data_IF_830400494210
#
_entry.id   IF_830400494210
#
_cell.length_a   1.000
_cell.length_b   1.000
_cell.length_c   1.000
_cell.angle_alpha   90.00
_cell.angle_beta   90.00
_cell.angle_gamma   90.00
#
_symmetry.space_group_name_H-M   'P 1'
#
loop_
_entity.id
_entity.type
_entity.pdbx_description
1 polymer ?
#
# COMPACT_ATOMS: atom_id res chain seq x y z
N UNK A 1 -12.78 -5.08 2.62
CA UNK A 1 -12.86 -4.44 1.90
C UNK A 1 -13.09 -3.61 0.55
N UNK A 2 -13.80 -2.59 0.99
CA UNK A 2 -15.14 -1.82 0.27
C UNK A 2 -14.81 -0.79 -0.14
N UNK A 3 -13.59 0.15 0.38
CA UNK A 3 -13.12 1.39 0.44
C UNK A 3 -11.91 1.78 0.09
N UNK A 4 -11.43 1.87 -1.31
CA UNK A 4 -9.96 1.84 -1.22
C UNK A 4 -9.54 3.50 -1.86
N UNK A 5 -8.58 3.98 -1.09
CA UNK A 5 -8.15 5.01 -1.62
C UNK A 5 -6.87 5.12 -2.54
N UNK A 6 -6.53 5.74 -3.90
CA UNK A 6 -6.07 5.96 -4.90
C UNK A 6 -5.82 7.42 -4.98
N UNK A 7 -4.66 8.11 -4.18
CA UNK A 7 -4.48 9.25 -4.19
C UNK A 7 -3.78 9.74 -5.57
N UNK A 8 -4.13 11.35 -6.21
CA UNK A 8 -3.80 11.22 -7.40
C UNK A 8 -1.97 11.88 -7.27
N UNK A 9 -1.43 11.94 -8.12
CA UNK A 9 -0.05 12.13 -8.10
C UNK A 9 0.08 12.94 -9.57
N UNK A 10 1.20 13.74 -9.62
CA UNK A 10 1.70 13.76 -11.15
C UNK A 10 2.50 12.94 -11.45
N UNK A 11 3.04 11.68 -11.18
CA UNK A 11 4.05 10.61 -11.42
C UNK A 11 3.29 10.52 -12.79
N UNK A 12 4.47 9.11 -13.26
CA UNK A 12 4.09 8.54 -14.86
C UNK A 12 3.33 7.32 -14.74
N UNK A 13 3.93 6.97 -13.50
CA UNK A 13 2.70 5.71 -12.85
C UNK A 13 1.22 5.71 -12.56
N UNK A 14 0.76 6.73 -12.41
CA UNK A 14 -0.27 7.40 -11.72
C UNK A 14 -1.47 6.54 -12.75
N UNK A 15 -1.20 7.00 -13.96
CA UNK A 15 -2.69 5.85 -14.61
C UNK A 15 -2.83 4.44 -14.35
N UNK A 16 -1.45 3.79 -14.70
CA UNK A 16 -1.72 2.41 -14.62
C UNK A 16 -2.05 1.77 -12.88
N UNK A 17 -1.71 3.04 -12.27
CA UNK A 17 -1.86 2.68 -10.75
C UNK A 17 -3.25 2.72 -10.37
N UNK A 18 -3.69 3.70 -11.30
CA UNK A 18 -5.46 4.17 -11.09
C UNK A 18 -6.32 2.71 -11.85
N UNK A 19 -5.98 2.00 -12.72
CA UNK A 19 -6.48 0.81 -13.78
C UNK A 19 -6.34 -0.07 -13.08
N UNK A 20 -5.05 -0.87 -12.12
CA UNK A 20 -5.22 -1.24 -10.87
C UNK A 20 -6.01 -1.32 -9.99
N UNK A 21 -6.49 0.31 -9.70
CA UNK A 21 -7.03 -0.18 -8.08
C UNK A 21 -8.66 -0.26 -8.90
N UNK A 22 -8.65 0.29 -9.77
CA UNK A 22 -10.06 -0.09 -10.53
C UNK A 22 -10.24 -1.55 -10.55
N UNK A 23 -9.50 -2.20 -11.33
CA UNK A 23 -9.42 -3.62 -11.80
C UNK A 23 -9.68 -4.83 -10.29
N UNK A 24 -9.01 -3.85 -8.99
CA UNK A 24 -9.81 -4.48 -7.80
C UNK A 24 -10.43 -3.82 -7.14
N UNK A 25 -10.62 -3.06 -7.19
CA UNK A 25 -11.95 -2.17 -6.83
C UNK A 25 -13.07 -3.42 -7.24
N UNK A 26 -13.11 -3.04 -8.69
CA UNK A 26 -14.01 -4.21 -9.62
C UNK A 26 -14.26 -5.59 -8.92
N UNK A 27 -12.92 -5.99 -8.95
CA UNK A 27 -13.15 -7.79 -8.32
C UNK A 27 -13.32 -7.85 -7.00
N UNK A 28 -13.61 -6.82 -6.22
CA UNK A 28 -13.91 -6.66 -4.98
C UNK A 28 -15.64 -5.97 -4.32
N UNK A 29 -16.27 -5.77 -5.52
CA UNK A 29 -16.99 -4.55 -5.10
C UNK A 29 -17.12 -3.30 -4.56
N UNK A 30 -15.88 -3.00 -4.22
CA UNK A 30 -15.66 -1.90 -3.50
C UNK A 30 -15.53 -0.94 -4.48
N UNK A 31 -15.69 0.50 -3.63
CA UNK A 31 -15.36 2.08 -3.80
C UNK A 31 -14.38 2.47 -4.05
N UNK A 32 -13.56 3.01 -4.84
CA UNK A 32 -12.45 3.84 -5.11
C UNK A 32 -12.57 5.51 -4.56
N UNK A 33 -12.02 5.68 -3.89
CA UNK A 33 -11.55 7.41 -3.76
C UNK A 33 -10.34 7.92 -4.35
N UNK A 34 -10.84 8.75 -4.88
CA UNK A 34 -9.17 9.62 -5.92
C UNK A 34 -9.36 11.29 -5.21
N UNK A 35 -8.48 11.17 -4.18
CA UNK A 35 -8.12 12.67 -3.64
C UNK A 35 -7.49 13.24 -4.28
N UNK A 36 -7.23 14.33 -4.50
CA UNK A 36 -6.05 15.28 -5.09
C UNK A 36 -5.94 16.42 -4.01
N UNK A 37 -4.26 16.26 -3.54
CA UNK A 37 -4.14 17.22 -2.24
C UNK A 37 -3.59 18.53 -3.45
N UNK A 38 -4.03 19.82 -2.68
CA UNK A 38 -4.28 20.84 -2.97
C UNK A 38 -3.78 21.64 -1.83
N UNK A 39 -1.76 22.32 -2.37
CA UNK A 39 -0.88 22.95 -1.30
C UNK A 39 -1.42 24.35 -1.19
N UNK A 40 -2.51 24.98 -1.62
CA UNK A 40 -2.68 25.88 -1.32
C UNK A 40 -2.49 26.65 -0.04
N UNK A 41 -3.19 26.39 1.16
CA UNK A 41 -2.48 26.65 2.32
C UNK A 41 -1.45 26.98 2.95
N UNK A 42 -0.33 25.95 1.64
CA UNK A 42 1.24 26.43 2.33
C UNK A 42 1.56 27.14 1.40
N UNK A 43 1.46 27.45 0.55
CA UNK A 43 1.87 28.88 -0.55
C UNK A 43 0.96 30.29 -0.10
N UNK A 44 -0.26 30.22 0.75
CA UNK A 44 -0.45 31.35 1.03
C UNK A 44 0.14 31.48 2.13
N UNK A 45 0.82 30.99 3.18
CA UNK A 45 1.17 31.23 4.43
C UNK A 45 2.76 31.44 4.08
N UNK A 46 3.00 31.43 3.08
CA UNK A 46 5.08 31.80 2.33
C UNK A 46 4.84 33.22 2.09
N UNK A 47 3.98 33.47 2.02
CA UNK A 47 4.22 35.33 1.70
C UNK A 47 3.78 36.19 3.21
N UNK A 48 4.62 36.68 3.89
CA UNK A 48 5.48 37.68 5.22
C UNK A 48 5.35 38.65 4.81
N UNK A 49 5.66 39.49 3.38
CA UNK A 49 6.28 40.72 2.57
C UNK A 49 6.03 40.98 1.54
N UNK A 50 4.05 41.29 1.49
CA UNK A 50 3.32 42.13 0.62
C UNK A 50 3.45 41.22 -1.02
N UNK A 51 3.58 40.36 -1.43
CA UNK A 51 2.98 39.96 -2.66
C UNK A 51 1.90 39.28 -2.75
N UNK A 52 0.73 39.85 -1.56
CA UNK A 52 -0.79 39.16 -1.43
C UNK A 52 -1.07 39.31 -2.70
N UNK A 53 -1.19 39.89 -3.82
CA UNK A 53 -1.71 39.96 -5.38
C UNK A 53 -0.82 38.76 -6.23
N UNK A 54 0.40 38.46 -5.77
CA UNK A 54 0.99 37.16 -6.59
C UNK A 54 0.70 35.99 -5.92
N UNK A 55 0.40 36.07 -4.48
CA UNK A 55 0.13 34.82 -3.86
C UNK A 55 -1.76 34.11 -4.44
N UNK A 56 -2.22 35.28 -4.23
CA UNK A 56 -3.89 35.09 -4.79
C UNK A 56 -3.88 35.13 -6.14
N UNK A 57 -3.31 35.19 -7.56
CA UNK A 57 -3.29 34.76 -8.41
C UNK A 57 -2.39 33.19 -8.48
N UNK A 58 -1.14 33.11 -8.07
CA UNK A 58 -0.90 31.90 -7.88
C UNK A 58 -1.93 30.28 -7.11
N UNK A 59 -2.12 30.93 -6.09
CA UNK A 59 -3.29 30.22 -5.96
C UNK A 59 -4.85 30.31 -6.88
N UNK A 60 -5.41 30.95 -7.17
CA UNK A 60 -6.46 30.72 -8.08
C UNK A 60 -6.07 29.94 -9.71
N UNK A 61 -4.82 30.05 -10.02
CA UNK A 61 -4.28 29.26 -10.83
C UNK A 61 -3.83 27.63 -10.37
N UNK A 62 -3.70 27.41 -9.14
CA UNK A 62 -3.48 26.11 -8.87
C UNK A 62 -5.09 25.25 -8.51
N UNK A 63 -5.50 26.16 -7.95
CA UNK A 63 -7.34 25.67 -8.22
C UNK A 63 -7.98 25.45 -9.32
N UNK A 64 -7.57 25.71 -10.24
CA UNK A 64 -7.86 25.85 -11.55
C UNK A 64 -7.42 24.53 -12.40
N UNK A 65 -6.40 24.20 -11.74
CA UNK A 65 -5.53 22.96 -12.03
C UNK A 65 -5.85 21.82 -12.07
N UNK A 66 -6.41 21.95 -10.27
CA UNK A 66 -6.72 20.52 -9.69
C UNK A 66 -8.53 20.55 -9.89
N UNK A 67 -9.37 21.59 -10.41
CA UNK A 67 -10.67 21.32 -10.79
C UNK A 67 -10.37 20.86 -11.96
N UNK A 68 -9.51 21.12 -13.03
CA UNK A 68 -9.33 20.51 -14.42
C UNK A 68 -8.58 18.85 -14.13
N UNK A 69 -8.06 18.50 -13.10
CA UNK A 69 -8.03 17.40 -12.83
C UNK A 69 -8.95 16.65 -12.39
N UNK A 70 -9.36 16.97 -11.48
CA UNK A 70 -10.66 16.75 -10.85
C UNK A 70 -11.63 15.90 -12.14
N UNK A 71 -12.24 17.02 -13.09
CA UNK A 71 -13.17 17.03 -14.34
C UNK A 71 -12.45 15.84 -15.16
N UNK A 72 -11.32 16.19 -15.16
CA UNK A 72 -10.53 14.92 -16.36
C UNK A 72 -10.95 13.57 -15.53
N UNK A 73 -10.67 13.06 -13.79
CA UNK A 73 -10.42 11.69 -13.49
C UNK A 73 -12.02 11.33 -13.52
N UNK A 74 -13.03 12.72 -12.91
CA UNK A 74 -14.24 12.13 -12.86
C UNK A 74 -14.71 11.54 -14.54
N UNK A 75 -14.71 12.24 -15.53
CA UNK A 75 -14.37 11.64 -17.04
C UNK A 75 -14.48 10.36 -17.29
N UNK A 76 -13.33 10.15 -16.64
CA UNK A 76 -12.24 8.95 -16.95
C UNK A 76 -13.22 7.70 -16.17
N UNK A 77 -13.42 8.07 -14.79
CA UNK A 77 -13.94 6.97 -13.88
C UNK A 77 -14.93 6.98 -13.98
N UNK A 78 -16.37 7.66 -14.37
CA UNK A 78 -17.77 7.67 -14.99
C UNK A 78 -17.92 6.89 -16.27
N UNK A 79 -16.96 5.97 -16.55
CA UNK A 79 -16.67 5.11 -18.02
C UNK A 79 -16.33 3.74 -17.60
N UNK A 80 -16.15 3.85 -15.92
CA UNK A 80 -16.06 2.37 -14.98
C UNK A 80 -16.94 2.47 -14.70
N UNK A 81 -17.72 0.44 -14.24
CA UNK A 81 -18.53 -0.19 -13.55
C UNK A 81 -18.31 -0.13 -12.14
N UNK A 82 -17.38 0.46 -11.57
CA UNK A 82 -16.71 1.08 -9.98
C UNK A 82 -17.14 2.19 -9.66
N UNK A 83 -18.39 2.28 -7.97
CA UNK A 83 -18.25 3.21 -7.56
C UNK A 83 -16.99 3.73 -6.89
N UNK A 84 -17.70 5.21 -7.50
CA UNK A 84 -16.08 6.45 -7.44
C UNK A 84 -16.60 7.73 -6.80
N UNK A 85 -15.82 8.31 -5.79
CA UNK A 85 -15.62 9.88 -5.85
C UNK A 85 -14.36 10.58 -5.93
N UNK A 86 -13.79 11.78 -6.61
CA UNK A 86 -13.01 12.10 -6.80
C UNK A 86 -13.14 13.60 -5.91
N UNK A 87 -12.29 14.04 -5.03
CA UNK A 87 -12.55 15.56 -4.25
C UNK A 87 -10.66 15.74 -3.98
N UNK A 88 -10.77 17.23 -4.27
CA UNK A 88 -10.25 18.39 -3.78
C UNK A 88 -9.87 18.42 -3.03
N UNK A 89 -9.00 18.32 -2.01
CA UNK A 89 -8.48 18.65 -0.87
C UNK A 89 -7.31 19.79 -0.16
N UNK A 90 -7.60 20.74 -0.11
CA UNK A 90 -6.83 22.02 0.61
C UNK A 90 -6.04 21.26 1.71
N UNK A 91 -4.50 21.53 1.43
CA UNK A 91 -3.89 21.00 2.65
C UNK A 91 -2.71 20.08 2.37
N UNK A 92 -1.81 19.99 3.23
CA UNK A 92 -0.36 19.57 2.65
C UNK A 92 -1.21 17.73 2.64
N UNK A 93 -0.10 17.12 1.87
CA UNK A 93 -0.74 15.66 0.78
C UNK A 93 -0.61 14.57 2.10
N UNK A 94 0.11 14.73 2.89
CA UNK A 94 0.18 13.82 4.33
C UNK A 94 -0.93 13.63 5.02
N UNK A 95 -0.96 15.36 5.45
CA UNK A 95 -2.43 15.43 6.41
C UNK A 95 -3.77 14.71 5.67
N UNK A 96 -3.85 15.39 4.07
CA UNK A 96 -4.98 15.08 3.97
C UNK A 96 -5.15 13.35 3.77
N UNK A 97 -4.34 12.74 3.10
CA UNK A 97 -3.86 11.06 2.94
C UNK A 97 -4.26 10.27 4.82
N UNK A 98 -3.63 10.92 5.56
CA UNK A 98 -4.05 10.82 6.85
C UNK A 98 -5.38 10.74 6.95
N UNK A 99 -6.08 11.59 7.31
CA UNK A 99 -7.58 12.28 7.45
C UNK A 99 -8.17 10.89 6.46
N UNK A 100 -8.11 11.03 5.01
CA UNK A 100 -9.06 9.71 4.25
C UNK A 100 -8.60 8.53 4.66
N UNK A 101 -7.33 8.16 5.19
CA UNK A 101 -6.89 6.56 5.12
C UNK A 101 -7.58 6.55 6.72
N UNK A 102 -8.25 7.42 7.22
CA UNK A 102 -9.12 6.43 8.33
C UNK A 102 -10.54 6.13 8.15
N UNK A 103 -11.23 6.14 6.92
CA UNK A 103 -12.17 5.30 6.48
C UNK A 103 -11.40 4.70 5.38
N UNK A 104 -10.46 4.43 4.94
CA UNK A 104 -10.18 3.45 3.69
C UNK A 104 -9.97 2.17 4.50
N UNK A 105 -10.29 1.22 3.85
CA UNK A 105 -9.65 -0.23 4.07
C UNK A 105 -8.48 -0.54 3.18
N UNK A 106 -8.12 -0.15 2.43
CA UNK A 106 -6.93 -0.36 1.78
C UNK A 106 -6.31 1.00 0.65
N UNK A 107 -4.95 1.67 0.80
CA UNK A 107 -4.51 2.68 0.32
C UNK A 107 -4.00 2.30 -0.90
N UNK A 108 -3.75 2.70 -2.40
CA UNK A 108 -2.73 2.13 -3.49
C UNK A 108 -1.79 3.31 -3.91
N UNK A 109 -0.53 2.80 -3.62
CA UNK A 109 0.55 3.95 -3.64
C UNK A 109 1.24 3.59 -5.08
N UNK A 110 2.51 4.09 -5.16
CA UNK A 110 3.59 4.00 -5.87
C UNK A 110 4.65 3.39 -4.37
N UNK A 111 5.28 2.61 -4.64
CA UNK A 111 6.56 2.35 -3.60
C UNK A 111 7.54 3.06 -3.43
N UNK A 112 7.67 3.79 -4.52
CA UNK A 112 8.70 4.94 -4.39
C UNK A 112 8.27 6.22 -3.69
N UNK A 113 6.66 6.43 -3.23
CA UNK A 113 5.94 7.26 -2.89
C UNK A 113 7.13 7.57 -1.14
N UNK A 114 7.30 9.03 -1.25
CA UNK A 114 8.13 9.01 0.22
C UNK A 114 7.32 9.08 1.88
N UNK A 115 5.98 9.04 1.62
CA UNK A 115 4.83 9.15 2.75
C UNK A 115 4.52 7.62 3.00
N UNK A 116 5.14 6.26 1.89
CA UNK A 116 4.18 5.37 2.41
C UNK A 116 4.60 4.54 3.68
N UNK A 117 5.89 4.64 4.22
CA UNK A 117 6.31 4.05 5.45
C UNK A 117 5.71 4.57 6.87
N UNK A 118 5.28 6.10 6.71
CA UNK A 118 4.55 7.07 7.44
C UNK A 118 3.05 6.51 8.00
N UNK A 119 2.23 6.62 6.45
CA UNK A 119 1.10 6.18 6.34
C UNK A 119 0.85 4.83 7.05
N UNK A 120 1.41 3.65 6.33
CA UNK A 120 1.22 2.46 7.37
C UNK A 120 1.60 2.29 8.72
N UNK A 121 2.67 3.12 9.33
CA UNK A 121 2.72 3.50 10.71
C UNK A 121 1.84 4.07 11.42
N UNK A 122 1.21 4.98 11.19
CA UNK A 122 0.96 6.10 11.41
C UNK A 122 -0.94 6.06 11.35
N UNK A 123 -1.00 5.94 10.06
CA UNK A 123 -2.86 5.30 10.18
C UNK A 123 -3.06 4.00 10.52
N UNK A 124 -2.26 3.28 10.24
CA UNK A 124 -2.35 1.26 10.41
C UNK A 124 -3.85 1.05 9.58
N UNK A 125 -4.08 1.74 8.50
CA UNK A 125 -4.48 1.45 6.77
C UNK A 125 -3.60 0.90 6.03
N UNK A 126 -3.69 -0.53 5.48
CA UNK A 126 -2.91 -1.41 5.03
C UNK A 126 -2.66 -0.75 3.51
N UNK A 127 -1.52 -0.77 3.54
CA UNK A 127 -0.96 0.26 2.09
C UNK A 127 -0.54 -0.85 0.70
N UNK A 128 -1.48 -0.47 -0.40
CA UNK A 128 -0.57 -1.87 -1.45
C UNK A 128 -0.06 -0.76 -2.01
N UNK A 129 1.73 -1.04 -2.46
CA UNK A 129 3.07 -0.32 -2.56
C UNK A 129 2.79 -0.73 -4.06
N UNK A 130 2.58 -0.43 -5.34
CA UNK A 130 3.04 -0.82 -6.55
C UNK A 130 4.12 -0.72 -7.00
N UNK A 131 4.95 -1.53 -8.18
CA UNK A 131 5.58 -0.75 -8.67
C UNK A 131 6.00 0.70 -9.15
N UNK A 132 6.64 1.23 -9.09
CA UNK A 132 6.70 2.57 -9.91
C UNK A 132 5.87 2.56 -11.48
N UNK A 133 6.06 1.53 -12.09
CA UNK A 133 5.19 1.68 -13.16
C UNK A 133 4.16 1.39 -13.11
N UNK A 134 3.17 1.63 -11.76
CA UNK A 134 2.10 1.23 -11.61
C UNK A 134 1.43 0.33 -11.82
N UNK A 135 1.96 -0.74 -12.98
CA UNK A 135 0.98 -1.84 -13.22
C UNK A 135 1.30 -3.01 -12.29
N UNK A 136 0.15 -4.31 -12.38
CA UNK A 136 -0.05 -4.96 -11.75
C UNK A 136 -1.58 -6.08 -11.54
N UNK A 137 -1.19 -7.17 -11.84
CA UNK A 137 -2.40 -7.74 -12.37
C UNK A 137 -2.72 -8.67 -10.96
N UNK A 138 -3.87 -8.11 -10.36
CA UNK A 138 -4.53 -8.77 -8.63
C UNK A 138 -5.58 -8.82 -8.82
N UNK A 139 -6.15 -9.30 -9.98
CA UNK A 139 -7.60 -10.07 -10.02
C UNK A 139 -7.94 -11.05 -9.40
N UNK A 140 -6.58 -11.95 -9.89
CA UNK A 140 -6.89 -13.57 -9.36
C UNK A 140 -5.26 -13.67 -9.15
N UNK A 141 -4.45 -13.21 -8.17
CA UNK A 141 -2.48 -13.11 -7.99
C UNK A 141 -2.46 -14.51 -6.98
N UNK A 142 -1.03 -14.39 -7.07
CA UNK A 142 -0.21 -15.48 -6.56
C UNK A 142 0.49 -15.11 -5.24
N UNK A 143 -0.21 -15.14 -4.16
CA UNK A 143 -0.10 -14.02 -3.12
C UNK A 143 1.41 -14.93 -2.19
N UNK A 144 2.49 -14.07 -2.24
CA UNK A 144 3.16 -15.05 -1.03
C UNK A 144 3.10 -13.98 0.50
N UNK A 145 2.89 -14.93 1.51
CA UNK A 145 2.96 -14.61 2.62
C UNK A 145 4.29 -13.92 3.84
N UNK A 146 4.96 -13.49 3.75
CA UNK A 146 6.17 -13.19 4.21
C UNK A 146 5.74 -13.39 6.02
N UNK A 147 5.64 -14.70 6.84
CA UNK A 147 5.72 -14.84 8.03
C UNK A 147 7.03 -15.24 9.12
N UNK A 148 6.95 -14.42 10.16
CA UNK A 148 7.71 -14.17 10.76
C UNK A 148 6.94 -14.82 12.41
N UNK A 149 5.91 -14.66 12.70
CA UNK A 149 5.06 -14.89 13.73
C UNK A 149 4.87 -14.03 14.01
N UNK A 150 5.29 -12.42 14.12
CA UNK A 150 4.93 -11.42 14.41
C UNK A 150 3.02 -10.74 14.57
N UNK A 151 3.59 -9.49 15.09
CA UNK A 151 1.78 -8.75 15.03
C UNK A 151 1.80 -8.08 14.24
N UNK A 152 2.62 -7.80 13.41
CA UNK A 152 2.66 -6.80 11.94
C UNK A 152 2.00 -8.34 11.05
N UNK A 153 2.98 -9.62 10.83
CA UNK A 153 2.59 -10.43 10.28
C UNK A 153 1.70 -10.53 10.13
N UNK A 154 0.43 -10.88 11.30
CA UNK A 154 -0.50 -11.10 11.46
C UNK A 154 -1.36 -10.31 11.14
N UNK A 155 -1.35 -9.32 11.15
CA UNK A 155 -2.02 -7.95 10.92
C UNK A 155 -1.81 -7.91 9.56
N UNK A 156 -0.96 -7.83 8.37
CA UNK A 156 -0.67 -7.94 6.86
C UNK A 156 -2.26 -8.98 6.16
N UNK A 157 -1.72 -10.22 7.22
CA UNK A 157 -2.18 -11.52 6.59
C UNK A 157 -4.00 -11.13 6.29
N UNK A 158 -4.05 -10.65 7.53
CA UNK A 158 -5.64 -10.45 7.92
C UNK A 158 -6.45 -9.21 7.23
N UNK A 159 -5.72 -8.34 6.71
CA UNK A 159 -6.10 -6.79 6.08
C UNK A 159 -5.76 -7.78 4.85
N UNK A 160 -5.02 -9.03 4.22
CA UNK A 160 -4.91 -9.46 2.86
C UNK A 160 -5.90 -10.28 2.68
N UNK A 161 -6.64 -10.72 3.62
CA UNK A 161 -8.08 -11.47 3.23
C UNK A 161 -8.99 -11.54 2.30
N UNK A 162 -9.31 -10.32 1.56
CA UNK A 162 -10.32 -10.09 0.62
C UNK A 162 -8.90 -10.36 -0.80
N UNK A 163 -8.43 -10.55 -0.46
CA UNK A 163 -7.21 -10.36 -2.03
C UNK A 163 -6.92 -12.08 -1.87
N UNK A 164 -6.48 -12.69 -0.91
CA UNK A 164 -5.83 -14.11 -0.72
C UNK A 164 -7.26 -14.91 -0.85
N UNK A 165 -8.51 -14.59 -1.02
CA UNK A 165 -9.67 -15.47 -0.93
C UNK A 165 -9.99 -15.49 -2.49
N UNK A 166 -9.34 -15.13 -3.27
CA UNK A 166 -9.33 -14.46 -4.76
C UNK A 166 -7.97 -14.90 -5.48
N UNK A 167 -6.89 -15.29 -4.46
CA UNK A 167 -6.11 -15.67 -5.67
C UNK A 167 -6.19 -17.01 -6.01
N UNK A 168 -5.12 -17.38 -6.77
CA UNK A 168 -5.02 -18.63 -7.47
C UNK A 168 -4.14 -19.72 -7.01
N UNK A 169 -3.25 -19.07 -5.91
CA UNK A 169 -2.11 -19.68 -5.17
C UNK A 169 -1.99 -19.12 -3.70
N UNK A 170 -1.51 -19.01 -2.47
CA UNK A 170 -1.39 -18.75 -1.81
C UNK A 170 -0.23 -19.31 -0.83
N UNK A 171 0.95 -18.84 -0.45
CA UNK A 171 2.35 -19.50 -0.02
C UNK A 171 2.47 -18.85 0.95
N UNK A 172 2.87 -19.32 2.22
CA UNK A 172 3.34 -18.95 3.51
C UNK A 172 4.68 -19.28 3.61
N UNK A 173 5.66 -17.73 3.76
CA UNK A 173 6.78 -18.06 3.63
C UNK A 173 7.64 -17.92 4.74
N UNK A 174 8.25 -19.06 5.66
CA UNK A 174 8.97 -18.59 6.59
C UNK A 174 10.73 -18.78 6.43
N UNK A 175 11.51 -17.53 7.01
CA UNK A 175 12.91 -17.76 6.54
C UNK A 175 13.83 -18.61 7.96
N UNK A 176 14.16 -19.33 7.99
CA UNK A 176 14.92 -20.13 8.96
C UNK A 176 16.34 -19.44 9.04
N UNK A 177 16.75 -19.38 10.37
CA UNK A 177 18.28 -19.24 10.62
C UNK A 177 18.71 -17.51 11.16
N UNK A 178 17.86 -16.53 11.26
CA UNK A 178 18.05 -15.74 11.17
C UNK A 178 16.88 -14.61 12.18
N UNK A 179 17.06 -14.69 13.15
CA UNK A 179 15.66 -13.32 14.02
C UNK A 179 14.54 -14.81 14.40
N UNK A 180 14.49 -16.03 14.27
CA UNK A 180 13.36 -16.94 14.51
C UNK A 180 13.31 -16.68 15.86
N UNK A 181 12.14 -16.28 16.30
CA UNK A 181 11.63 -16.20 17.49
C UNK A 181 11.73 -15.97 18.75
N UNK A 182 12.10 -15.13 19.56
CA UNK A 182 11.82 -15.13 21.58
C UNK A 182 10.13 -15.44 21.27
N UNK A 183 10.17 -16.18 22.87
CA UNK A 183 8.97 -16.84 22.69
C UNK A 183 7.69 -16.22 22.41
N UNK A 184 7.01 -15.63 22.03
CA UNK A 184 5.80 -14.77 21.65
C UNK A 184 5.27 -14.92 20.36
N UNK A 185 6.26 -15.52 19.52
CA UNK A 185 5.78 -15.74 18.19
C UNK A 185 4.95 -16.68 17.73
N UNK A 186 3.94 -16.51 16.90
CA UNK A 186 3.29 -17.31 16.33
C UNK A 186 3.47 -18.41 15.33
N UNK A 187 3.20 -19.55 15.63
CA UNK A 187 3.91 -20.69 14.72
C UNK A 187 2.93 -20.34 13.10
N UNK A 188 3.89 -21.31 12.14
CA UNK A 188 3.36 -20.72 10.92
C UNK A 188 2.21 -21.90 10.85
N UNK A 189 1.95 -22.71 11.28
CA UNK A 189 0.76 -23.79 11.51
C UNK A 189 -0.65 -22.99 12.43
N UNK A 190 -0.19 -22.00 12.99
CA UNK A 190 -1.19 -20.97 13.34
C UNK A 190 -1.69 -20.61 12.37
N UNK A 191 -1.18 -19.80 11.36
CA UNK A 191 -1.52 -18.92 10.18
C UNK A 191 -2.21 -19.83 9.26
N UNK A 192 -1.58 -21.11 8.96
CA UNK A 192 -2.38 -22.13 8.11
C UNK A 192 -3.86 -22.46 8.24
N UNK A 193 -4.13 -22.63 9.50
CA UNK A 193 -5.28 -22.89 10.32
C UNK A 193 -6.52 -21.84 10.38
N UNK A 194 -5.78 -20.32 10.27
CA UNK A 194 -5.94 -18.93 10.36
C UNK A 194 -6.71 -18.96 8.75
N UNK A 195 -5.89 -19.42 7.92
CA UNK A 195 -6.29 -19.16 6.32
C UNK A 195 -7.27 -20.20 6.21
N UNK A 196 -6.99 -21.59 6.51
CA UNK A 196 -7.98 -22.52 5.78
C UNK A 196 -9.72 -22.30 6.53
N UNK A 197 -10.12 -21.59 7.89
CA UNK A 197 -11.08 -21.17 8.75
C UNK A 197 -11.88 -20.20 7.65
N UNK A 198 -11.06 -19.30 6.63
CA UNK A 198 -11.37 -18.29 6.12
C UNK A 198 -11.48 -19.05 4.74
N UNK A 199 -11.67 -20.31 4.03
CA UNK A 199 -11.94 -20.87 2.83
C UNK A 199 -10.27 -20.82 1.96
N UNK A 200 -9.18 -20.18 2.77
CA UNK A 200 -8.17 -19.85 1.99
C UNK A 200 -7.20 -21.22 1.91
N UNK A 201 -6.82 -21.95 0.82
CA UNK A 201 -6.01 -23.06 0.94
C UNK A 201 -4.45 -22.03 0.73
N UNK A 202 -3.49 -22.95 1.61
CA UNK A 202 -1.97 -22.07 1.58
C UNK A 202 -1.35 -23.53 2.02
N UNK A 203 -0.24 -23.12 1.21
CA UNK A 203 1.04 -23.49 1.29
C UNK A 203 2.06 -23.40 2.40
N UNK A 204 3.07 -24.34 2.89
CA UNK A 204 4.30 -23.75 4.15
C UNK A 204 5.32 -24.11 3.22
N UNK A 205 5.99 -22.52 2.96
CA UNK A 205 7.88 -23.09 2.73
C UNK A 205 8.35 -22.46 4.08
N UNK A 206 9.66 -23.27 4.15
CA UNK A 206 10.57 -22.93 5.33
C UNK A 206 11.94 -22.66 4.65
N UNK A 207 12.07 -21.69 4.57
CA UNK A 207 13.33 -21.68 3.34
C UNK A 207 14.37 -21.20 4.12
N UNK A 208 16.14 -21.46 4.27
CA UNK A 208 16.87 -21.01 4.73
C UNK A 208 17.39 -19.84 4.27
N UNK A 209 17.87 -18.81 5.14
CA UNK A 209 18.42 -17.97 4.97
C UNK A 209 19.78 -17.88 4.22
N UNK A 210 19.52 -17.06 3.05
CA UNK A 210 20.18 -16.81 1.90
C UNK A 210 20.75 -15.33 1.97
N UNK A 211 21.80 -15.16 2.60
CA UNK A 211 22.14 -13.25 2.53
C UNK A 211 21.73 -12.68 3.34
N UNK A 212 20.65 -11.52 3.04
CA UNK A 212 19.79 -11.23 3.67
C UNK A 212 18.50 -11.54 3.72
N UNK A 213 17.30 -11.61 4.90
CA UNK A 213 16.13 -12.04 5.05
C UNK A 213 15.09 -11.36 3.68
N UNK A 214 15.33 -10.29 3.69
CA UNK A 214 15.07 -9.92 2.23
C UNK A 214 15.15 -10.46 1.07
N UNK A 215 16.42 -10.29 0.67
CA UNK A 215 17.21 -11.17 -0.61
C UNK A 215 16.52 -12.43 -0.80
N UNK A 216 16.09 -13.45 0.46
CA UNK A 216 15.37 -14.70 0.72
C UNK A 216 14.11 -14.62 0.34
N UNK A 217 13.34 -13.58 0.57
CA UNK A 217 12.42 -13.36 0.25
C UNK A 217 11.92 -12.82 -0.96
N UNK A 218 12.91 -11.94 -1.67
CA UNK A 218 12.77 -11.79 -3.36
C UNK A 218 13.22 -12.86 -4.23
N UNK A 219 14.02 -13.66 -3.53
CA UNK A 219 14.25 -15.14 -4.64
C UNK A 219 13.29 -16.04 -4.50
N UNK A 220 12.77 -15.79 -2.91
CA UNK A 220 11.05 -17.03 -2.99
C UNK A 220 10.27 -16.57 -3.78
N UNK A 221 9.85 -15.26 -3.91
CA UNK A 221 9.03 -14.76 -4.91
C UNK A 221 8.84 -14.76 -5.90
N UNK A 222 10.32 -14.59 -6.61
CA UNK A 222 10.67 -15.40 -7.93
C UNK A 222 10.24 -16.62 -8.76
N UNK A 223 10.75 -17.40 -7.33
CA UNK A 223 10.72 -18.67 -7.91
C UNK A 223 9.28 -19.30 -7.55
N UNK A 224 8.28 -18.52 -6.47
CA UNK A 224 6.98 -19.03 -6.89
C UNK A 224 5.82 -17.76 -7.73
N UNK A 225 6.83 -17.40 -8.73
CA UNK A 225 6.56 -16.47 -9.42
C UNK A 225 4.86 -15.64 -8.92
N UNK A 226 5.18 -15.04 -8.00
CA UNK A 226 4.64 -14.52 -6.92
C UNK A 226 3.89 -12.97 -7.74
N UNK A 227 2.66 -12.59 -7.49
CA UNK A 227 2.44 -11.17 -8.15
C UNK A 227 2.18 -10.11 -6.78
N UNK A 228 2.36 -10.47 -5.78
CA UNK A 228 1.70 -9.91 -4.78
C UNK A 228 2.65 -10.25 -3.26
N UNK A 229 3.46 -9.76 -2.42
CA UNK A 229 4.29 -10.26 -1.08
C UNK A 229 3.29 -9.22 -0.23
N UNK A 230 2.89 -10.30 0.95
CA UNK A 230 1.74 -9.28 1.92
C UNK A 230 3.10 -10.02 2.92
N UNK A 231 3.09 -8.27 3.81
CA UNK A 231 4.64 -8.69 4.94
C UNK A 231 3.73 -7.62 5.98
N UNK A 232 4.45 -7.66 6.89
CA UNK A 232 4.44 -6.65 7.93
C UNK A 232 5.24 -5.40 7.92
N UNK A 233 5.01 -4.61 8.56
CA UNK A 233 6.31 -3.41 8.96
C UNK A 233 6.71 -3.41 9.93
N UNK A 234 8.03 -3.94 10.29
CA UNK A 234 8.48 -3.46 11.95
C UNK A 234 8.36 -4.65 12.80
N UNK A 235 8.35 -5.78 12.15
CA UNK A 235 7.57 -7.17 13.34
C UNK A 235 8.51 -7.28 14.61
N UNK A 236 9.91 -6.96 14.46
CA UNK A 236 10.69 -7.31 15.11
C UNK A 236 11.01 -5.98 16.77
N UNK A 237 11.32 -4.45 15.85
CA UNK A 237 12.37 -3.77 16.50
C UNK A 237 11.48 -3.05 17.93
N UNK A 238 11.51 -3.12 18.57
CA UNK A 238 11.23 -2.53 20.44
C UNK A 238 12.10 -0.18 20.13
N UNK A 239 12.52 -0.89 19.13
CA UNK A 239 13.41 0.74 19.14
C UNK A 239 12.34 1.72 17.98
N UNK A 240 11.65 2.30 18.56
CA UNK A 240 10.77 3.23 17.73
C UNK A 240 11.07 4.23 17.17
N UNK A 241 12.59 4.54 17.31
CA UNK A 241 13.22 6.22 17.30
C UNK A 241 14.37 6.28 16.21
N UNK A 242 14.56 5.13 16.03
CA UNK A 242 15.67 5.56 14.88
C UNK A 242 16.13 4.78 13.94
N UNK A 243 15.73 3.53 13.46
CA UNK A 243 16.11 2.45 12.55
C UNK A 243 14.53 1.47 11.74
N UNK A 244 14.92 2.37 11.03
CA UNK A 244 13.89 1.89 9.35
C UNK A 244 14.14 0.39 9.10
N UNK A 245 13.59 -0.92 9.94
CA UNK A 245 14.07 -2.02 9.88
C UNK A 245 14.59 -2.46 8.20
N UNK A 246 15.70 -2.65 8.53
CA UNK A 246 16.67 -2.93 7.24
C UNK A 246 16.00 -4.23 6.42
N UNK A 247 15.28 -5.07 6.81
CA UNK A 247 13.94 -6.34 5.57
C UNK A 247 13.26 -4.93 5.16
N UNK A 248 12.62 -4.17 5.66
CA UNK A 248 11.44 -3.66 5.20
C UNK A 248 11.96 -2.26 4.11
N UNK A 249 13.12 -1.65 4.30
CA UNK A 249 13.68 -0.60 3.66
C UNK A 249 14.24 -1.34 2.13
N UNK A 250 14.63 -2.49 2.40
CA UNK A 250 15.26 -3.25 1.19
C UNK A 250 14.42 -4.01 0.53
N UNK A 251 13.42 -4.63 0.83
CA UNK A 251 12.25 -4.81 0.02
C UNK A 251 11.05 -3.69 -0.58
N UNK A 252 10.93 -2.45 0.22
CA UNK A 252 10.50 -1.22 -0.20
C UNK A 252 11.18 -0.86 -1.55
N UNK A 253 12.66 -1.15 -1.63
CA UNK A 253 14.16 -0.39 -2.44
C UNK A 253 14.00 -1.26 -4.20
N UNK A 254 13.88 -2.34 -3.60
CA UNK A 254 14.26 -4.03 -4.74
C UNK A 254 13.04 -4.64 -5.14
N UNK A 255 12.08 -4.61 -4.42
CA UNK A 255 10.90 -5.59 -4.82
C UNK A 255 10.24 -5.18 -6.47
N UNK A 256 10.56 -6.16 -7.24
CA UNK A 256 9.66 -6.23 -8.42
C UNK A 256 8.01 -6.61 -8.43
N UNK A 257 7.74 -7.03 -7.41
CA UNK A 257 6.12 -6.88 -7.66
C UNK A 257 5.52 -6.32 -6.53
N UNK A 258 4.29 -6.53 -6.78
CA UNK A 258 3.40 -5.75 -5.47
C UNK A 258 3.34 -5.69 -4.27
N UNK A 259 3.54 -5.06 -3.09
CA UNK A 259 3.71 -5.09 -1.45
C UNK A 259 2.62 -5.14 -1.27
N UNK A 260 1.78 -5.51 -0.31
CA UNK A 260 0.78 -5.38 0.73
C UNK A 260 1.41 -5.29 1.81
N UNK A 261 1.95 -4.19 2.94
CA UNK A 261 2.08 -3.66 4.09
C UNK A 261 1.13 -3.20 5.19
N UNK A 262 1.43 -3.80 6.05
CA UNK A 262 0.48 -3.50 7.54
C UNK A 262 1.35 -3.45 8.74
N UNK A 263 0.99 -3.08 9.38
CA UNK A 263 1.45 -2.49 10.79
C UNK A 263 0.70 -2.85 12.07
#
# INVERSE_FOLDING_TARGET
>A
MRAILCPADSTEGFDKRLDTALALARALGAHISVPIASPVIEVAAWEPFGGVALATETVREMRAEDEALAKTLEARLARDDVPYDVSVVDGDRFGSLCTAARCADLIVLSRDDAMLEDLVLGERCPVLALPPSGAADLVAPRVMIAWDGSRAAANAMKAALPLLTRATAVEVVTISGKGSASGDNCGADTALRYLSRHAVHAELHVVPAQGSVAQSLLDTAGRLDSDVLVMGLYGHSRLRELLVGGVTREMIGKAGLALLLSH
#
